data_IF_756744653138
#
_entry.id   IF_756744653138
#
_cell.length_a   1.000
_cell.length_b   1.000
_cell.length_c   1.000
_cell.angle_alpha   90.00
_cell.angle_beta   90.00
_cell.angle_gamma   90.00
#
_symmetry.space_group_name_H-M   'P 1'
#
loop_
_entity.id
_entity.type
_entity.pdbx_description
1 polymer ?
#
# COMPACT_ATOMS: atom_id res chain seq x y z
N UNK A 1 -18.08 -7.44 15.29
CA UNK A 1 -16.95 -7.83 14.25
C UNK A 1 -15.86 -7.95 14.71
N UNK A 2 -15.08 -8.79 15.11
CA UNK A 2 -13.75 -8.79 15.68
C UNK A 2 -12.98 -9.83 14.23
N UNK A 3 -12.26 -8.92 13.11
CA UNK A 3 -11.28 -9.23 12.13
C UNK A 3 -10.45 -10.21 12.51
N UNK A 4 -10.66 -11.22 12.34
CA UNK A 4 -9.81 -12.39 12.89
C UNK A 4 -8.58 -12.93 12.25
N UNK A 5 -7.57 -13.60 12.14
CA UNK A 5 -6.58 -14.39 10.86
C UNK A 5 -7.72 -15.53 10.64
N UNK A 6 -7.54 -16.33 9.31
CA UNK A 6 -8.06 -17.56 9.43
C UNK A 6 -7.59 -18.49 9.64
N UNK A 7 -7.76 -19.76 9.56
CA UNK A 7 -7.51 -20.93 10.22
C UNK A 7 -6.06 -21.24 9.46
N UNK A 8 -5.38 -20.85 8.99
CA UNK A 8 -4.03 -20.86 8.49
C UNK A 8 -3.49 -19.52 9.16
N UNK A 9 -4.12 -18.77 9.84
CA UNK A 9 -3.22 -17.62 10.56
C UNK A 9 -3.19 -16.73 9.51
N UNK A 10 -3.31 -16.64 7.96
CA UNK A 10 -3.46 -15.50 7.62
C UNK A 10 -4.57 -14.54 7.17
N UNK A 11 -4.47 -13.04 6.94
CA UNK A 11 -5.22 -12.30 6.70
C UNK A 11 -5.06 -11.43 5.07
N UNK A 12 -6.09 -11.21 4.27
CA UNK A 12 -6.19 -10.52 3.07
C UNK A 12 -6.24 -9.04 3.29
N UNK A 13 -5.48 -8.10 3.25
CA UNK A 13 -6.49 -6.54 2.81
C UNK A 13 -6.41 -6.52 0.97
N UNK A 14 -7.25 -5.71 0.57
CA UNK A 14 -7.93 -5.26 -0.69
C UNK A 14 -8.27 -3.65 -0.02
N UNK A 15 -7.09 -3.11 -0.60
CA UNK A 15 -6.92 -2.18 -0.22
C UNK A 15 -6.71 -0.72 -1.81
N UNK A 16 -7.32 -0.13 -1.78
CA UNK A 16 -7.37 0.63 -2.67
C UNK A 16 -7.16 2.52 -2.20
N UNK A 17 -6.53 3.33 -3.25
CA UNK A 17 -6.46 4.73 -3.45
C UNK A 17 -6.37 5.59 -4.81
N UNK A 18 -7.95 6.06 -4.33
CA UNK A 18 -8.94 6.61 -5.79
C UNK A 18 -8.11 8.14 -6.28
N UNK A 19 -7.80 8.75 -5.36
CA UNK A 19 -6.97 9.84 -5.76
C UNK A 19 -5.79 10.03 -4.70
N UNK A 20 -4.86 9.06 -5.82
CA UNK A 20 -3.23 9.13 -5.47
C UNK A 20 -2.46 10.17 -5.95
N UNK A 21 -1.32 10.59 -5.15
CA UNK A 21 -0.61 11.74 -5.64
C UNK A 21 1.00 10.88 -6.50
N UNK A 22 0.72 9.90 -6.45
CA UNK A 22 1.77 8.76 -6.53
C UNK A 22 3.19 8.50 -5.40
N UNK A 23 2.97 8.88 -3.99
CA UNK A 23 3.50 8.69 -3.13
C UNK A 23 3.20 6.99 -2.70
N UNK A 24 4.97 6.65 -1.87
CA UNK A 24 4.92 5.61 -1.00
C UNK A 24 4.29 5.50 0.36
N UNK A 25 2.83 5.01 0.41
CA UNK A 25 2.49 5.42 1.98
C UNK A 25 2.99 4.00 2.54
N UNK A 26 3.56 4.31 3.87
CA UNK A 26 3.69 3.06 5.23
C UNK A 26 2.73 2.50 5.73
N UNK A 27 1.87 1.44 5.13
CA UNK A 27 1.29 0.64 5.80
C UNK A 27 1.84 -0.50 6.76
N UNK A 28 1.15 -0.38 7.74
CA UNK A 28 1.72 -0.86 9.45
C UNK A 28 0.19 -1.78 9.96
N UNK A 29 0.94 -3.35 9.75
CA UNK A 29 -0.34 -4.18 10.50
C UNK A 29 0.12 -3.92 11.74
N UNK A 30 -0.54 -4.30 12.94
CA UNK A 30 -0.31 -4.66 14.03
C UNK A 30 -1.20 -6.15 14.66
N UNK A 31 -0.67 -6.66 15.57
CA UNK A 31 -1.78 -7.80 16.34
C UNK A 31 -2.51 -6.93 16.90
N UNK A 32 -3.85 -7.00 16.78
CA UNK A 32 -4.56 -6.49 17.97
C UNK A 32 -4.43 -6.64 19.54
N UNK A 33 -4.07 -8.10 20.15
CA UNK A 33 -3.86 -8.53 21.24
C UNK A 33 -2.81 -7.93 21.47
N UNK A 34 -1.50 -7.92 20.56
CA UNK A 34 0.06 -7.43 21.17
C UNK A 34 0.45 -6.02 20.06
N UNK A 35 -0.01 -4.93 20.42
CA UNK A 35 0.26 -3.80 18.82
C UNK A 35 1.87 -3.34 19.55
N UNK A 36 2.69 -4.11 19.94
CA UNK A 36 4.23 -3.67 19.23
C UNK A 36 4.55 -4.65 18.33
N UNK A 37 3.80 -5.62 17.95
CA UNK A 37 4.40 -6.71 17.17
C UNK A 37 3.22 -6.43 15.72
N UNK A 38 4.44 -6.49 15.10
CA UNK A 38 4.14 -4.90 13.82
C UNK A 38 5.01 -5.90 12.11
N UNK A 39 4.24 -5.50 11.40
CA UNK A 39 4.52 -5.86 9.68
C UNK A 39 4.40 -4.30 9.34
N UNK A 40 5.51 -4.36 8.34
CA UNK A 40 5.39 -2.87 7.64
C UNK A 40 5.56 -3.43 5.90
N UNK A 41 5.14 -2.33 5.03
CA UNK A 41 4.89 -2.58 3.85
C UNK A 41 4.73 -1.17 2.99
N UNK A 42 5.32 -0.71 2.62
CA UNK A 42 5.05 0.58 1.17
C UNK A 42 4.39 0.23 0.38
N UNK A 43 3.58 0.85 0.31
CA UNK A 43 2.15 0.41 -0.81
C UNK A 43 1.97 1.64 -1.72
N UNK A 44 2.28 1.70 -3.00
CA UNK A 44 2.30 2.22 -4.35
C UNK A 44 1.41 2.44 -5.07
N UNK A 45 0.66 3.68 -4.95
CA UNK A 45 -0.47 3.75 -6.26
C UNK A 45 -0.13 5.03 -6.87
N UNK A 46 0.49 4.57 -8.47
CA UNK A 46 0.64 5.43 -9.00
C UNK A 46 0.04 6.49 -9.73
N UNK A 47 0.10 7.06 -9.98
CA UNK A 47 -0.52 8.52 -10.90
C UNK A 47 -0.24 8.69 -12.37
N UNK A 48 -1.16 9.12 -12.85
CA UNK A 48 -1.03 9.02 -14.57
C UNK A 48 -0.46 10.48 -14.90
N UNK A 49 0.04 11.20 -14.21
CA UNK A 49 0.45 12.76 -14.45
C UNK A 49 1.99 12.38 -14.47
N UNK A 50 2.49 11.19 -13.96
CA UNK A 50 4.09 10.76 -13.66
C UNK A 50 4.50 9.92 -14.42
N UNK A 51 5.88 10.18 -15.52
CA UNK A 51 6.15 8.59 -16.18
C UNK A 51 6.40 7.71 -15.29
N UNK A 52 6.34 6.52 -16.03
CA UNK A 52 7.19 5.69 -15.29
C UNK A 52 8.57 5.28 -15.72
N UNK A 53 9.31 6.15 -14.69
CA UNK A 53 10.84 6.45 -14.87
C UNK A 53 11.58 6.39 -13.35
N UNK A 54 13.16 6.33 -13.62
CA UNK A 54 13.97 6.22 -12.71
C UNK A 54 13.59 7.74 -11.60
N UNK A 55 14.13 8.73 -12.61
CA UNK A 55 14.19 10.40 -12.40
C UNK A 55 12.68 10.99 -12.15
N UNK A 56 11.67 10.44 -11.71
CA UNK A 56 9.93 10.77 -11.74
C UNK A 56 9.77 11.33 -10.71
N UNK A 57 9.57 12.22 -10.11
CA UNK A 57 8.96 13.14 -9.11
C UNK A 57 8.14 12.33 -8.16
N UNK A 58 7.58 11.42 -8.81
CA UNK A 58 6.23 10.62 -8.59
C UNK A 58 6.20 9.25 -9.16
N UNK A 59 5.96 8.16 -8.42
CA UNK A 59 5.37 7.15 -8.99
C UNK A 59 4.37 7.28 -9.98
N UNK A 60 4.45 6.95 -11.12
CA UNK A 60 4.09 6.95 -11.93
C UNK A 60 3.39 5.71 -13.21
N UNK A 61 2.47 6.26 -13.96
CA UNK A 61 1.84 5.04 -15.45
C UNK A 61 1.90 6.36 -16.52
N UNK A 62 2.14 7.70 -16.40
CA UNK A 62 1.84 8.31 -17.65
C UNK A 62 1.82 7.19 -19.28
N UNK A 63 1.01 7.35 -19.81
CA UNK A 63 1.35 6.80 -21.23
C UNK A 63 2.60 7.76 -21.92
N UNK A 64 3.09 6.88 -22.36
CA UNK A 64 4.28 7.08 -23.37
C UNK A 64 3.63 7.73 -24.93
N UNK A 65 4.10 8.86 -25.64
CA UNK A 65 3.85 8.96 -26.56
C UNK A 65 4.49 8.46 -27.73
#
# INVERSE_FOLDING_TARGET
MAWFTGSDGTVTFNVTQNATTGLATLFTVSLATDPQITSNLDLIFTVVTSPDAQDADYWGHMPKR
#
